data_IF_974073481267
#
_entry.id   IF_974073481267
#
_cell.length_a   1.000
_cell.length_b   1.000
_cell.length_c   1.000
_cell.angle_alpha   90.00
_cell.angle_beta   90.00
_cell.angle_gamma   90.00
#
_symmetry.space_group_name_H-M   'P 1'
#
loop_
_entity.id
_entity.type
_entity.pdbx_description
1 polymer ?
#
# COMPACT_ATOMS: atom_id res chain seq x y z
N UNK A 1 24.55 16.78 -14.36
CA UNK A 1 24.24 16.93 -12.97
C UNK A 1 23.33 16.40 -12.48
N UNK A 2 23.13 16.56 -11.02
CA UNK A 2 22.06 15.29 -10.36
C UNK A 2 21.74 16.07 -9.26
N UNK A 3 20.34 16.43 -8.73
CA UNK A 3 19.69 17.42 -8.01
C UNK A 3 19.74 15.64 -6.71
N UNK A 4 20.17 16.27 -5.76
CA UNK A 4 19.37 15.30 -4.42
C UNK A 4 18.25 15.40 -3.66
N UNK A 5 18.53 13.94 -3.15
CA UNK A 5 16.81 13.48 -2.59
C UNK A 5 16.31 14.83 -1.77
N UNK A 6 16.98 15.39 -0.63
CA UNK A 6 16.83 16.43 0.04
C UNK A 6 16.46 17.60 -0.70
N UNK A 7 16.81 18.10 -1.46
CA UNK A 7 16.42 18.97 -2.50
C UNK A 7 15.23 19.25 -2.84
N UNK A 8 14.73 18.02 -3.65
CA UNK A 8 13.37 17.47 -4.13
C UNK A 8 12.65 17.64 -2.62
N UNK A 9 13.51 17.08 -2.24
CA UNK A 9 12.19 16.63 -0.63
C UNK A 9 11.74 18.10 0.19
N UNK A 10 12.73 19.03 -0.26
CA UNK A 10 12.47 20.32 0.77
C UNK A 10 11.36 20.81 -0.37
N UNK A 11 11.74 20.82 -1.65
CA UNK A 11 10.71 21.62 -2.55
C UNK A 11 9.42 21.20 -2.19
N UNK A 12 9.07 19.89 -1.94
CA UNK A 12 8.06 19.44 -1.83
C UNK A 12 7.00 20.17 -0.49
N UNK A 13 8.12 19.89 0.51
CA UNK A 13 7.79 20.68 1.48
C UNK A 13 7.83 21.86 2.38
N UNK A 14 8.44 22.71 1.24
CA UNK A 14 8.62 24.18 1.35
C UNK A 14 7.32 24.98 1.81
N UNK A 15 7.23 26.06 3.08
CA UNK A 15 6.40 26.36 3.40
C UNK A 15 5.66 27.72 2.57
N UNK A 16 6.80 28.26 1.53
CA UNK A 16 6.75 29.49 0.76
C UNK A 16 7.66 29.09 -0.49
N UNK A 17 7.32 28.70 -1.83
CA UNK A 17 7.45 28.28 -2.73
C UNK A 17 7.36 29.66 -3.41
N UNK A 18 8.42 29.34 -4.78
CA UNK A 18 8.14 30.91 -5.88
C UNK A 18 8.84 29.85 -7.25
N UNK A 19 8.65 31.22 -8.44
CA UNK A 19 9.69 31.06 -9.51
C UNK A 19 11.11 31.32 -8.81
N UNK A 20 11.88 31.89 -8.82
CA UNK A 20 13.02 32.04 -7.79
C UNK A 20 13.76 31.02 -7.70
N UNK A 21 12.69 30.51 -6.24
CA UNK A 21 13.07 29.79 -5.93
C UNK A 21 13.28 27.84 -6.05
N UNK A 22 12.52 28.04 -7.32
CA UNK A 22 12.42 26.25 -7.92
C UNK A 22 13.42 26.51 -9.16
N UNK A 23 13.79 28.09 -9.72
CA UNK A 23 14.73 27.71 -10.78
C UNK A 23 16.05 27.73 -10.29
N UNK A 24 16.32 28.38 -8.76
CA UNK A 24 17.70 28.02 -8.16
C UNK A 24 17.96 26.36 -7.33
N UNK A 25 16.80 26.25 -6.76
CA UNK A 25 16.85 24.97 -6.21
C UNK A 25 17.20 23.66 -7.60
N UNK A 26 16.74 24.11 -8.85
CA UNK A 26 16.66 23.37 -9.62
C UNK A 26 18.11 23.24 -10.82
N UNK A 27 18.94 24.23 -10.13
CA UNK A 27 19.77 25.08 -10.78
C UNK A 27 19.68 25.08 -12.39
N UNK A 28 18.58 25.72 -12.21
CA UNK A 28 18.04 26.14 -14.15
C UNK A 28 18.74 27.01 -14.68
N UNK A 29 20.01 26.66 -15.89
CA UNK A 29 21.32 27.03 -16.38
C UNK A 29 20.36 28.72 -16.89
N UNK A 30 19.01 28.71 -17.57
CA UNK A 30 18.67 30.03 -18.23
C UNK A 30 18.45 31.15 -17.10
N UNK A 31 18.34 32.44 -17.75
CA UNK A 31 18.43 33.17 -16.77
C UNK A 31 16.93 33.18 -15.96
N UNK A 32 16.61 33.70 -14.85
CA UNK A 32 15.50 33.62 -14.44
C UNK A 32 14.64 34.34 -14.89
N UNK A 33 14.79 35.68 -15.35
CA UNK A 33 13.78 36.75 -16.27
C UNK A 33 13.21 35.52 -17.24
N UNK A 34 13.93 34.78 -18.43
CA UNK A 34 13.40 33.73 -19.44
C UNK A 34 12.58 32.75 -18.86
N UNK A 35 13.58 32.27 -17.41
CA UNK A 35 12.22 31.07 -16.66
C UNK A 35 10.82 31.68 -16.17
N UNK A 36 10.86 32.82 -15.78
CA UNK A 36 9.74 33.29 -15.43
C UNK A 36 8.74 33.74 -16.94
N UNK A 37 9.13 33.94 -18.14
CA UNK A 37 8.40 34.70 -18.99
C UNK A 37 8.01 33.13 -19.62
N UNK A 38 8.81 31.77 -19.54
CA UNK A 38 8.70 31.09 -20.02
C UNK A 38 7.33 30.20 -19.50
N UNK A 39 7.54 30.27 -17.86
CA UNK A 39 6.49 29.39 -17.11
C UNK A 39 5.11 30.33 -17.36
N UNK A 40 5.17 31.68 -17.32
CA UNK A 40 3.70 32.56 -17.47
C UNK A 40 3.42 31.99 -19.12
N UNK A 41 4.03 32.06 -19.77
CA UNK A 41 3.66 32.11 -21.31
C UNK A 41 2.78 29.98 -21.07
N UNK A 42 3.68 29.08 -20.57
CA UNK A 42 3.44 27.97 -21.13
C UNK A 42 1.75 27.47 -19.79
N UNK A 43 1.59 27.92 -18.96
CA UNK A 43 0.91 27.83 -17.80
C UNK A 43 -0.38 28.86 -17.82
N UNK A 44 -0.41 30.01 -19.03
CA UNK A 44 -1.00 30.91 -18.51
C UNK A 44 -1.56 32.00 -17.58
N UNK A 45 -0.23 32.44 -16.89
CA UNK A 45 0.05 33.21 -15.41
C UNK A 45 0.63 33.68 -15.78
N UNK A 46 0.61 35.05 -14.86
CA UNK A 46 1.32 36.01 -14.45
C UNK A 46 1.97 36.33 -13.28
N UNK A 47 2.39 35.41 -12.77
CA UNK A 47 3.78 35.75 -11.66
C UNK A 47 4.98 36.01 -11.83
N UNK A 48 4.80 36.95 -10.63
CA UNK A 48 6.37 37.59 -10.50
C UNK A 48 7.67 36.41 -10.01
N UNK A 49 8.54 36.97 -10.21
CA UNK A 49 9.45 35.77 -9.59
C UNK A 49 9.62 35.20 -8.36
N UNK A 50 9.29 36.29 -7.56
CA UNK A 50 9.51 36.14 -5.71
C UNK A 50 7.86 36.04 -5.14
N UNK A 51 7.07 36.01 -6.13
CA UNK A 51 5.42 35.78 -5.61
C UNK A 51 5.34 34.46 -5.12
N UNK A 52 4.50 34.43 -4.28
CA UNK A 52 4.14 33.04 -4.11
C UNK A 52 3.30 32.39 -4.77
N UNK A 53 3.53 31.01 -4.90
CA UNK A 53 2.96 29.85 -6.12
C UNK A 53 1.76 28.75 -5.16
N UNK A 54 0.55 28.73 -5.36
CA UNK A 54 -0.28 27.96 -5.47
C UNK A 54 0.77 26.47 -5.66
N UNK A 55 0.49 25.30 -4.38
CA UNK A 55 1.30 24.23 -4.10
C UNK A 55 1.21 23.71 -5.32
N UNK A 56 -0.40 23.32 -6.01
CA UNK A 56 -0.58 22.33 -7.04
C UNK A 56 -0.09 22.90 -8.77
N UNK A 57 -0.01 24.18 -8.65
CA UNK A 57 0.79 24.99 -9.97
C UNK A 57 2.23 25.23 -9.75
N UNK A 58 3.04 24.70 -8.26
CA UNK A 58 4.52 24.92 -7.92
C UNK A 58 4.75 23.63 -8.36
N UNK A 59 4.05 22.43 -8.03
CA UNK A 59 4.15 21.21 -8.28
C UNK A 59 4.69 20.60 -9.98
N UNK A 60 3.42 21.55 -10.51
CA UNK A 60 3.69 21.20 -11.82
C UNK A 60 4.52 21.34 -12.79
N UNK A 61 4.62 23.01 -12.18
CA UNK A 61 6.12 23.53 -12.61
C UNK A 61 7.68 22.60 -12.30
N UNK A 62 7.48 22.35 -11.10
CA UNK A 62 8.83 21.81 -10.94
C UNK A 62 9.10 20.03 -12.05
N UNK A 63 7.76 19.47 -12.00
CA UNK A 63 7.92 18.45 -12.87
C UNK A 63 8.53 18.69 -13.82
N UNK A 64 7.61 19.44 -14.37
CA UNK A 64 8.11 19.72 -15.92
C UNK A 64 9.78 20.62 -15.94
N UNK A 65 10.16 21.04 -14.78
CA UNK A 65 11.46 21.29 -15.32
C UNK A 65 12.40 20.02 -15.10
N UNK A 66 12.22 19.51 -14.41
CA UNK A 66 12.90 18.41 -14.37
C UNK A 66 12.72 17.45 -15.33
N UNK A 67 12.08 17.82 -16.30
CA UNK A 67 11.55 16.59 -17.35
C UNK A 67 12.38 17.57 -18.52
N UNK A 68 12.27 18.75 -18.38
CA UNK A 68 13.02 19.32 -19.17
C UNK A 68 14.49 19.64 -19.09
N UNK A 69 15.02 19.57 -17.90
CA UNK A 69 16.44 19.12 -17.53
C UNK A 69 16.79 17.29 -17.97
N UNK A 70 16.44 16.92 -18.34
CA UNK A 70 16.70 15.21 -18.51
C UNK A 70 16.98 14.43 -17.39
N UNK A 71 16.61 14.93 -16.45
CA UNK A 71 16.43 14.26 -14.82
C UNK A 71 15.07 13.60 -14.60
N UNK A 72 14.88 12.38 -15.47
CA UNK A 72 13.80 11.60 -15.21
C UNK A 72 13.15 10.68 -14.16
N UNK A 73 14.34 10.46 -13.41
CA UNK A 73 15.02 9.55 -11.62
C UNK A 73 14.57 10.62 -10.84
N UNK A 74 14.93 11.65 -10.81
CA UNK A 74 14.64 13.04 -10.13
C UNK A 74 13.14 13.32 -10.27
N UNK A 75 12.84 13.04 -11.77
CA UNK A 75 11.30 13.52 -12.17
C UNK A 75 10.30 12.84 -11.30
N UNK A 76 10.57 11.37 -11.55
CA UNK A 76 9.97 10.10 -11.06
C UNK A 76 10.16 9.92 -9.54
N UNK A 77 10.90 10.82 -8.93
CA UNK A 77 10.92 10.43 -7.63
C UNK A 77 10.04 11.59 -6.77
N UNK A 78 10.26 12.68 -7.53
CA UNK A 78 9.08 14.14 -7.15
C UNK A 78 7.79 13.96 -7.25
N UNK A 79 7.62 13.39 -8.82
CA UNK A 79 5.98 12.69 -8.60
C UNK A 79 5.44 11.84 -7.29
N UNK A 80 6.55 10.94 -7.25
CA UNK A 80 6.01 9.98 -5.81
C UNK A 80 6.01 10.75 -4.65
N UNK A 81 7.11 11.73 -4.38
CA UNK A 81 6.74 12.91 -3.21
C UNK A 81 5.19 13.49 -3.02
N UNK A 82 4.89 14.17 -4.30
CA UNK A 82 3.41 14.88 -4.63
C UNK A 82 2.09 13.76 -4.56
N UNK A 83 2.53 12.27 -4.85
CA UNK A 83 1.31 11.55 -4.74
C UNK A 83 1.89 10.92 -3.19
N UNK A 84 2.65 10.78 -2.81
CA UNK A 84 2.44 10.22 -1.19
C UNK A 84 1.99 10.99 0.23
N UNK A 85 1.09 12.54 -0.57
CA UNK A 85 0.93 13.05 0.43
C UNK A 85 -0.78 12.57 0.03
N UNK A 86 -1.38 11.57 -0.38
CA UNK A 86 -2.36 11.31 -0.21
C UNK A 86 -2.80 9.83 -0.13
N UNK A 87 -2.18 8.92 -0.80
CA UNK A 87 -2.53 7.64 -0.18
C UNK A 87 -1.09 6.56 -0.49
N UNK A 88 -0.44 6.77 0.20
CA UNK A 88 0.96 5.01 0.06
C UNK A 88 1.62 5.75 1.17
N UNK A 89 1.42 5.36 2.38
CA UNK A 89 2.49 5.06 3.75
C UNK A 89 2.84 3.12 3.51
N UNK A 90 3.93 2.75 3.55
CA UNK A 90 4.03 1.66 3.80
C UNK A 90 2.70 1.08 5.19
N UNK A 91 2.37 1.61 5.97
CA UNK A 91 2.00 1.46 6.69
C UNK A 91 0.70 1.08 6.11
N UNK A 92 -0.03 1.91 5.55
CA UNK A 92 -1.48 2.15 4.66
C UNK A 92 -1.46 0.65 3.79
N UNK A 93 -0.38 0.54 2.96
CA UNK A 93 0.01 -0.76 2.64
C UNK A 93 0.13 -2.09 2.86
N UNK A 94 0.60 -2.09 4.60
CA UNK A 94 0.05 -3.24 5.48
C UNK A 94 -0.67 -3.13 6.04
N UNK A 95 -2.02 -2.20 6.02
CA UNK A 95 -3.57 -1.84 6.50
C UNK A 95 -3.82 -2.64 5.18
N UNK A 96 -4.14 -2.55 4.78
CA UNK A 96 -4.89 -2.83 3.17
C UNK A 96 -4.66 -4.39 3.27
N UNK A 97 -3.24 -4.59 3.14
CA UNK A 97 -3.31 -6.34 3.00
C UNK A 97 -3.65 -7.03 4.19
N UNK A 98 -3.74 -6.53 5.18
CA UNK A 98 -4.10 -6.86 6.82
C UNK A 98 -5.41 -7.20 6.53
N UNK A 99 -6.26 -6.14 5.85
CA UNK A 99 -7.62 -6.18 5.44
C UNK A 99 -8.14 -7.61 4.34
N UNK A 100 -7.32 -7.42 3.58
CA UNK A 100 -7.56 -8.05 2.48
C UNK A 100 -7.31 -9.79 2.93
N UNK A 101 -5.95 -10.01 4.10
CA UNK A 101 -5.62 -10.98 4.93
C UNK A 101 -7.19 -11.47 5.54
N UNK A 102 -7.75 -10.60 6.21
CA UNK A 102 -8.94 -10.63 7.70
C UNK A 102 -10.21 -10.95 6.42
N UNK A 103 -10.17 -10.34 5.64
CA UNK A 103 -11.55 -10.57 4.50
C UNK A 103 -11.21 -12.22 3.99
N UNK A 104 -10.19 -12.36 3.55
CA UNK A 104 -10.22 -14.14 3.04
C UNK A 104 -10.50 -15.16 4.16
N UNK A 105 -9.66 -14.60 5.27
CA UNK A 105 -10.06 -15.57 6.51
C UNK A 105 -12.03 -15.35 6.95
N UNK A 106 -12.18 -13.99 6.75
CA UNK A 106 -13.82 -14.14 7.34
C UNK A 106 -14.39 -15.21 6.04
N UNK A 107 -13.95 -14.99 4.71
CA UNK A 107 -14.55 -16.24 3.88
C UNK A 107 -14.03 -17.60 3.66
N UNK A 108 -12.95 -17.90 4.69
CA UNK A 108 -13.03 -18.99 4.63
C UNK A 108 -13.59 -19.63 5.62
N UNK A 109 -13.68 -18.86 6.74
CA UNK A 109 -14.92 -19.05 8.17
C UNK A 109 -16.19 -19.32 7.52
N UNK A 110 -16.73 -18.74 6.35
CA UNK A 110 -18.14 -18.47 6.22
C UNK A 110 -18.21 -20.24 5.15
N UNK A 111 -17.02 -20.16 4.02
CA UNK A 111 -16.99 -21.37 3.42
C UNK A 111 -17.27 -22.63 4.09
N UNK A 112 -16.19 -22.87 5.87
CA UNK A 112 -16.78 -23.76 6.95
C UNK A 112 -17.95 -23.70 7.31
N UNK A 113 -18.36 -22.71 7.75
CA UNK A 113 -19.20 -22.50 8.79
C UNK A 113 -20.56 -23.21 7.67
N UNK A 114 -20.91 -23.14 6.63
CA UNK A 114 -21.81 -23.90 5.64
C UNK A 114 -21.53 -25.53 5.53
N UNK A 115 -19.99 -25.93 4.90
CA UNK A 115 -19.67 -27.54 5.02
C UNK A 115 -20.46 -27.91 5.79
N UNK A 116 -19.98 -27.10 7.32
CA UNK A 116 -20.52 -28.06 8.38
C UNK A 116 -21.52 -28.42 8.85
N UNK A 117 -22.03 -26.78 8.71
CA UNK A 117 -23.42 -27.39 9.55
C UNK A 117 -24.52 -27.30 8.33
N UNK A 118 -24.76 -27.13 7.16
CA UNK A 118 -25.55 -27.44 6.08
C UNK A 118 -25.06 -28.46 4.94
N UNK A 119 -24.09 -29.07 5.10
CA UNK A 119 -23.58 -30.36 4.21
C UNK A 119 -23.30 -31.64 4.88
N UNK A 120 -23.53 -32.61 4.15
CA UNK A 120 -23.25 -33.65 4.70
C UNK A 120 -21.52 -33.73 4.21
N UNK A 121 -20.43 -34.46 5.69
CA UNK A 121 -19.61 -34.39 4.66
C UNK A 121 -19.00 -36.36 5.24
N UNK A 122 -18.67 -36.74 4.34
CA UNK A 122 -17.69 -38.18 4.69
C UNK A 122 -16.58 -37.61 4.54
N UNK A 123 -16.07 -39.18 5.23
CA UNK A 123 -14.27 -39.09 5.47
C UNK A 123 -13.94 -40.45 5.70
N UNK A 124 -12.64 -40.59 4.60
CA UNK A 124 -11.97 -41.58 4.20
C UNK A 124 -11.57 -41.54 5.92
N UNK A 125 -11.61 -43.09 6.14
CA UNK A 125 -11.47 -43.31 7.55
C UNK A 125 -9.77 -43.38 7.89
N UNK A 126 -9.01 -44.06 7.14
CA UNK A 126 -7.71 -44.06 7.00
C UNK A 126 -7.22 -42.95 7.00
N UNK A 127 -7.22 -42.43 5.60
CA UNK A 127 -6.96 -40.72 5.85
C UNK A 127 -7.12 -39.98 7.11
N UNK A 128 -8.52 -40.46 7.40
CA UNK A 128 -8.41 -39.25 8.87
C UNK A 128 -7.89 -39.89 10.29
N UNK A 129 -7.31 -40.89 10.20
CA UNK A 129 -6.78 -41.52 10.88
C UNK A 129 -5.37 -41.19 11.07
N UNK A 130 -4.71 -41.15 9.58
CA UNK A 130 -3.25 -40.25 9.66
C UNK A 130 -3.60 -39.07 9.46
N UNK A 131 -3.96 -38.23 9.52
CA UNK A 131 -4.07 -36.92 9.48
C UNK A 131 -4.39 -36.36 11.09
N UNK A 132 -5.30 -37.31 12.12
CA UNK A 132 -5.26 -37.38 13.40
C UNK A 132 -3.84 -37.29 14.26
N UNK A 133 -3.59 -38.79 13.89
CA UNK A 133 -1.95 -38.62 14.34
C UNK A 133 -0.54 -37.86 14.12
N UNK A 134 -1.13 -36.98 12.71
CA UNK A 134 0.18 -36.16 12.59
C UNK A 134 -0.36 -34.89 13.40
N UNK A 135 -0.94 -34.41 14.09
CA UNK A 135 -1.47 -33.43 15.20
C UNK A 135 -0.96 -34.03 16.59
N UNK A 136 -0.39 -34.89 16.69
CA UNK A 136 0.58 -35.51 17.78
C UNK A 136 -0.98 -35.97 18.86
N UNK A 137 -2.22 -36.00 18.31
CA UNK A 137 -3.19 -36.31 19.47
C UNK A 137 -2.67 -37.47 20.03
N UNK A 138 -2.94 -37.72 21.66
CA UNK A 138 -2.83 -38.90 22.48
C UNK A 138 -3.74 -40.27 22.56
N UNK A 139 -3.32 -41.23 22.55
CA UNK A 139 -4.72 -41.71 22.57
C UNK A 139 -4.96 -42.36 21.03
N UNK A 140 -5.06 -42.02 19.95
CA UNK A 140 -6.02 -42.09 19.38
C UNK A 140 -5.93 -43.62 18.60
N UNK A 141 -4.94 -44.21 18.66
CA UNK A 141 -5.16 -45.92 18.84
C UNK A 141 -6.69 -46.48 19.44
N UNK A 142 -7.05 -45.96 20.11
CA UNK A 142 -7.97 -45.92 21.06
C UNK A 142 -9.62 -45.60 20.96
N UNK A 143 -9.32 -44.07 19.72
CA UNK A 143 -10.58 -43.42 19.10
C UNK A 143 -11.48 -44.61 18.34
N UNK A 144 -12.48 -44.90 18.22
CA UNK A 144 -13.88 -45.16 17.44
C UNK A 144 -13.38 -44.15 15.85
N UNK A 145 -13.89 -44.87 15.46
CA UNK A 145 -14.36 -44.03 13.70
C UNK A 145 -15.29 -42.84 14.17
N UNK A 146 -16.59 -42.94 14.76
CA UNK A 146 -17.27 -42.41 15.67
C UNK A 146 -16.42 -41.21 16.35
N UNK A 147 -15.60 -41.83 17.34
CA UNK A 147 -14.66 -40.74 18.14
C UNK A 147 -13.79 -39.91 17.29
N UNK A 148 -13.16 -40.58 16.13
CA UNK A 148 -12.07 -39.66 14.79
C UNK A 148 -12.85 -38.51 14.48
N UNK A 149 -13.95 -38.60 14.06
CA UNK A 149 -15.42 -37.81 12.92
C UNK A 149 -15.51 -36.34 14.26
N UNK A 150 -15.86 -37.10 15.57
CA UNK A 150 -16.31 -36.38 16.65
C UNK A 150 -15.05 -35.33 16.72
N UNK A 151 -13.77 -35.90 17.11
CA UNK A 151 -12.44 -35.26 16.97
C UNK A 151 -12.49 -34.19 16.73
N UNK A 152 -12.75 -34.48 15.01
CA UNK A 152 -12.46 -33.67 13.92
C UNK A 152 -13.25 -32.47 14.07
N UNK A 153 -14.57 -33.03 13.71
CA UNK A 153 -15.86 -31.74 14.01
C UNK A 153 -15.35 -30.71 15.40
N UNK A 154 -15.58 -31.37 16.42
CA UNK A 154 -14.98 -30.51 17.63
C UNK A 154 -13.59 -29.40 17.20
N UNK A 155 -12.70 -29.64 16.69
CA UNK A 155 -11.87 -29.17 16.03
C UNK A 155 -11.90 -28.10 15.19
N UNK A 156 -12.52 -28.08 14.17
CA UNK A 156 -12.82 -27.33 13.30
C UNK A 156 -13.87 -26.06 14.32
N UNK A 157 -15.03 -26.69 14.59
CA UNK A 157 -15.78 -25.69 15.87
C UNK A 157 -15.37 -24.84 16.79
N UNK A 158 -14.12 -24.82 17.40
CA UNK A 158 -13.08 -24.73 17.96
C UNK A 158 -11.88 -23.15 17.45
N UNK A 159 -12.01 -24.15 15.92
CA UNK A 159 -11.26 -22.69 15.12
C UNK A 159 -12.41 -21.92 14.33
N UNK A 160 -13.58 -22.09 14.21
CA UNK A 160 -14.69 -21.34 13.92
C UNK A 160 -14.82 -20.41 15.45
N UNK A 161 -14.94 -20.54 16.40
CA UNK A 161 -15.40 -20.14 17.54
C UNK A 161 -14.21 -18.84 17.69
N UNK A 162 -12.93 -19.27 18.01
CA UNK A 162 -11.96 -18.78 18.03
C UNK A 162 -11.73 -17.60 16.99
N UNK A 163 -12.04 -17.70 16.02
CA UNK A 163 -11.92 -16.39 14.82
C UNK A 163 -12.92 -16.03 15.27
N UNK A 164 -14.37 -16.40 15.32
CA UNK A 164 -15.77 -15.12 15.51
C UNK A 164 -15.14 -14.66 16.94
N UNK A 165 -14.30 -14.96 17.60
CA UNK A 165 -14.21 -14.25 18.88
C UNK A 165 -15.18 -14.45 20.10
N UNK A 166 -16.09 -15.79 20.60
CA UNK A 166 -17.06 -16.53 21.02
C UNK A 166 -15.91 -17.32 21.80
#
# INVERSE_FOLDING_TARGET
>A
MKISKEKLTFLKNAPIITLELIHDMLEVKQHINNYQRNANKKYGLNFEKDEVINREVADMIIINTLGKLNMLAEQSYFLRLVRSTEANSSKVRKAEKFAEKANLADKIVESLDFIFYSGTISFDEEELFNFIKNQNVQNLEYFSSKGRKDWFSNRVKWLLDTYKGE
#
